data_IF_848097716032
#
_entry.id   IF_848097716032
#
_cell.length_a   1.000
_cell.length_b   1.000
_cell.length_c   1.000
_cell.angle_alpha   90.00
_cell.angle_beta   90.00
_cell.angle_gamma   90.00
#
_symmetry.space_group_name_H-M   'P 1'
#
loop_
_entity.id
_entity.type
_entity.pdbx_description
1 polymer ?
#
# COMPACT_ATOMS: atom_id res chain seq x y z
N UNK A 1 5.21 -12.42 43.89
CA UNK A 1 4.49 -11.03 43.21
C UNK A 1 4.93 -10.86 41.94
N UNK A 2 3.93 -11.32 41.30
CA UNK A 2 3.89 -11.77 39.87
C UNK A 2 3.16 -10.35 38.90
N UNK A 3 3.99 -9.68 37.80
CA UNK A 3 3.36 -8.65 37.32
C UNK A 3 2.75 -8.49 36.35
N UNK A 4 1.35 -8.02 36.41
CA UNK A 4 0.49 -7.99 35.57
C UNK A 4 0.63 -6.73 34.42
N UNK A 5 1.11 -7.03 33.27
CA UNK A 5 0.89 -6.42 31.71
C UNK A 5 0.54 -7.27 30.78
N UNK A 6 -0.82 -6.95 30.94
CA UNK A 6 -1.62 -6.06 30.85
C UNK A 6 -0.89 -5.16 28.96
N UNK A 7 -1.43 -6.78 27.91
CA UNK A 7 -1.52 -6.19 26.77
C UNK A 7 -3.28 -6.45 26.39
N UNK A 8 -3.64 -5.44 26.45
CA UNK A 8 -4.74 -5.53 25.51
C UNK A 8 -4.83 -5.55 24.59
N UNK A 9 -5.59 -7.08 23.76
CA UNK A 9 -5.49 -7.27 22.71
C UNK A 9 -6.75 -5.70 21.62
N UNK A 10 -5.97 -4.54 21.84
CA UNK A 10 -6.47 -3.82 20.96
C UNK A 10 -5.83 -3.79 19.30
N UNK A 11 -4.72 -4.60 19.32
CA UNK A 11 -3.96 -5.02 17.70
C UNK A 11 -4.63 -4.97 16.77
N UNK A 12 -6.26 -5.54 16.59
CA UNK A 12 -6.72 -5.98 15.58
C UNK A 12 -7.90 -5.23 14.67
N UNK A 13 -7.95 -4.15 15.10
CA UNK A 13 -8.97 -3.19 14.40
C UNK A 13 -8.73 -1.79 13.76
N UNK A 14 -7.16 -1.86 13.23
CA UNK A 14 -7.64 -0.88 11.79
C UNK A 14 -8.04 -1.12 10.75
N UNK A 15 -10.05 -0.98 10.41
CA UNK A 15 -10.51 -1.25 9.33
C UNK A 15 -10.33 -0.94 8.01
N UNK A 16 -10.41 -1.91 7.40
CA UNK A 16 -9.66 -1.83 5.97
C UNK A 16 -9.81 -0.69 5.16
N UNK A 17 -10.83 -0.12 5.61
CA UNK A 17 -11.34 1.15 4.87
C UNK A 17 -10.82 2.43 5.86
N UNK A 18 -10.53 2.46 6.94
CA UNK A 18 -8.99 3.25 7.64
C UNK A 18 -7.92 3.63 6.94
N UNK A 19 -7.46 2.18 6.94
CA UNK A 19 -6.20 2.68 5.95
C UNK A 19 -5.88 2.50 4.82
N UNK A 20 -6.90 2.36 4.06
CA UNK A 20 -7.51 2.73 2.61
C UNK A 20 -7.65 4.01 2.24
N UNK A 21 -8.39 4.55 3.25
CA UNK A 21 -8.63 6.55 3.65
C UNK A 21 -7.47 6.68 4.05
N UNK A 22 -6.68 6.44 4.83
CA UNK A 22 -5.21 7.19 5.14
C UNK A 22 -4.84 7.42 3.53
N UNK A 23 -4.15 6.00 3.10
CA UNK A 23 -3.33 5.79 1.80
C UNK A 23 -4.29 6.58 0.89
N UNK A 24 -5.13 7.05 0.44
CA UNK A 24 -6.10 8.07 -0.61
C UNK A 24 -6.22 9.32 -0.01
N UNK A 25 -6.00 9.40 1.56
CA UNK A 25 -5.49 11.05 1.86
C UNK A 25 -3.97 11.71 1.66
N UNK A 26 -3.19 10.32 2.01
CA UNK A 26 -1.83 10.66 1.68
C UNK A 26 -1.31 10.62 0.46
N UNK A 27 -1.80 10.14 -0.45
CA UNK A 27 -1.71 10.30 -1.81
C UNK A 27 -2.47 11.05 -3.04
N UNK A 28 -2.87 11.94 -2.27
CA UNK A 28 -4.20 12.68 -3.22
C UNK A 28 -3.17 13.36 -4.05
N UNK A 29 -4.09 13.53 -5.53
CA UNK A 29 -3.48 14.00 -6.89
C UNK A 29 -2.80 13.22 -7.76
N UNK A 30 -2.20 11.71 -6.94
CA UNK A 30 -1.78 10.90 -7.63
C UNK A 30 -2.64 9.67 -8.16
N UNK A 31 -4.25 9.61 -7.99
CA UNK A 31 -4.96 9.07 -8.66
C UNK A 31 -6.11 10.11 -8.67
N UNK A 32 -7.23 9.27 -9.63
CA UNK A 32 -8.67 9.76 -9.52
C UNK A 32 -9.54 9.21 -9.32
N UNK A 33 -10.58 9.40 -8.46
CA UNK A 33 -11.93 8.53 -8.03
C UNK A 33 -13.04 8.49 -9.05
N UNK A 34 -13.56 7.75 -9.44
CA UNK A 34 -15.13 7.82 -10.58
C UNK A 34 -16.24 7.96 -9.71
N UNK A 35 -17.30 8.09 -10.02
CA UNK A 35 -18.62 8.52 -9.10
C UNK A 35 -19.17 7.14 -8.70
N UNK A 36 -18.45 5.92 -9.16
CA UNK A 36 -18.86 4.78 -9.06
C UNK A 36 -17.60 4.11 -7.78
N UNK A 37 -17.07 4.98 -7.77
CA UNK A 37 -15.93 4.38 -6.61
C UNK A 37 -14.81 3.44 -6.85
N UNK A 38 -14.60 3.79 -8.48
CA UNK A 38 -13.21 3.15 -8.86
C UNK A 38 -11.90 4.28 -8.64
N UNK A 39 -10.96 3.45 -8.33
CA UNK A 39 -9.75 4.65 -7.68
C UNK A 39 -9.00 4.03 -9.21
N UNK A 40 -8.00 5.35 -10.04
CA UNK A 40 -7.47 4.86 -10.93
C UNK A 40 -6.22 5.76 -10.64
N UNK A 41 -4.66 5.15 -11.38
CA UNK A 41 -3.75 5.51 -11.15
C UNK A 41 -3.33 6.36 -12.44
N UNK A 42 -2.57 7.27 -12.97
CA UNK A 42 -2.23 8.28 -13.88
C UNK A 42 -0.50 7.66 -14.08
N UNK A 43 -0.54 6.69 -14.95
CA UNK A 43 1.32 6.03 -15.12
C UNK A 43 1.68 7.13 -16.12
N UNK A 44 1.09 7.82 -16.25
CA UNK A 44 2.36 9.08 -17.54
C UNK A 44 2.70 10.31 -16.36
N UNK A 45 2.25 10.36 -15.32
CA UNK A 45 2.71 11.21 -14.15
C UNK A 45 4.10 10.48 -13.57
N UNK A 46 5.03 11.44 -13.71
CA UNK A 46 6.59 10.90 -13.07
C UNK A 46 6.25 10.93 -11.47
N UNK A 47 5.84 11.40 -10.76
CA UNK A 47 5.60 11.62 -9.59
C UNK A 47 4.93 10.13 -9.03
N UNK A 48 4.01 10.01 -10.09
CA UNK A 48 3.25 8.28 -9.59
C UNK A 48 4.04 7.25 -9.94
N UNK A 49 4.79 7.26 -10.81
CA UNK A 49 5.78 6.39 -10.75
C UNK A 49 6.85 6.49 -10.31
N UNK A 50 7.47 7.50 -10.31
CA UNK A 50 8.49 7.36 -8.63
C UNK A 50 8.06 6.94 -7.44
N UNK A 51 6.29 7.24 -7.41
CA UNK A 51 6.27 7.03 -5.90
C UNK A 51 5.94 5.17 -5.44
N UNK A 52 5.70 4.83 -7.00
CA UNK A 52 5.65 3.55 -7.50
C UNK A 52 7.07 2.82 -7.05
N UNK A 53 7.77 3.01 -7.73
CA UNK A 53 9.09 2.87 -7.55
C UNK A 53 9.58 2.61 -6.55
N UNK A 54 9.89 3.90 -6.14
CA UNK A 54 10.42 3.63 -4.46
C UNK A 54 9.80 2.85 -3.30
N UNK A 55 8.64 2.31 -3.50
CA UNK A 55 7.71 1.50 -2.85
C UNK A 55 8.46 0.03 -3.36
N UNK A 56 8.39 -0.41 -4.49
CA UNK A 56 8.94 -1.86 -5.13
C UNK A 56 10.07 -1.73 -4.43
N UNK A 57 10.95 -0.95 -4.41
CA UNK A 57 12.15 -0.98 -3.72
C UNK A 57 12.65 -0.76 -2.22
N UNK A 58 11.67 -0.68 -1.87
CA UNK A 58 11.46 -1.26 -0.48
C UNK A 58 10.51 -2.14 -0.27
N UNK A 59 10.60 -3.34 -0.99
CA UNK A 59 10.08 -4.74 -1.48
C UNK A 59 11.33 -5.11 -1.55
N UNK A 60 12.37 -5.21 -1.44
CA UNK A 60 13.77 -5.92 -2.29
C UNK A 60 14.10 -7.70 -1.68
N UNK A 61 12.99 -7.85 -1.21
CA UNK A 61 12.82 -9.73 -1.09
C UNK A 61 11.47 -10.16 -1.58
N UNK A 62 11.02 -9.67 -2.62
CA UNK A 62 9.72 -9.89 -3.75
C UNK A 62 11.18 -11.06 -4.22
N UNK A 63 10.80 -12.39 -4.24
CA UNK A 63 11.65 -13.00 -5.68
C UNK A 63 10.82 -12.78 -6.99
N UNK A 64 11.47 -12.11 -7.55
CA UNK A 64 10.89 -11.64 -9.15
C UNK A 64 11.01 -13.33 -9.85
N UNK A 65 9.80 -13.62 -10.33
CA UNK A 65 10.26 -15.34 -11.31
C UNK A 65 10.46 -14.67 -12.58
N UNK A 66 11.68 -15.01 -12.81
CA UNK A 66 12.12 -14.48 -14.29
C UNK A 66 12.04 -15.55 -14.86
N UNK A 67 10.93 -15.23 -15.53
CA UNK A 67 9.91 -16.39 -16.74
C UNK A 67 11.24 -16.41 -17.57
N UNK A 68 11.58 -17.97 -17.45
CA UNK A 68 12.57 -18.48 -18.37
C UNK A 68 11.44 -18.32 -19.97
N UNK A 69 11.89 -17.22 -20.87
CA UNK A 69 11.87 -17.24 -22.39
C UNK A 69 11.80 -18.58 -22.79
N UNK A 70 11.36 -19.51 -22.76
CA UNK A 70 11.71 -20.74 -23.60
C UNK A 70 12.01 -20.22 -24.78
N UNK A 71 13.04 -20.88 -24.93
CA UNK A 71 13.90 -20.72 -26.45
C UNK A 71 13.26 -21.97 -27.63
#
# INVERSE_FOLDING_TARGET
MSFAFGLSLSGAMFSSKERLTKALKDNKNSYTISRDGYVSLDLNKKEVVDAITRQIEKLGDIKEESGKKGE
#
